data_IF_554030577729
#
_entry.id   IF_554030577729
#
_cell.length_a   1.000
_cell.length_b   1.000
_cell.length_c   1.000
_cell.angle_alpha   90.00
_cell.angle_beta   90.00
_cell.angle_gamma   90.00
#
_symmetry.space_group_name_H-M   'P 1'
#
loop_
_entity.id
_entity.type
_entity.pdbx_description
1 polymer ?
#
# COMPACT_ATOMS: atom_id res chain seq x y z
N UNK A 1 7.18 -34.35 -12.78
CA UNK A 1 7.27 -33.24 -12.91
C UNK A 1 6.88 -32.19 -14.00
N UNK A 2 6.45 -30.89 -13.56
CA UNK A 2 5.40 -30.13 -14.36
C UNK A 2 6.72 -28.65 -15.21
N UNK A 3 6.71 -28.75 -16.16
CA UNK A 3 7.45 -27.72 -16.48
C UNK A 3 7.08 -27.06 -17.83
N UNK A 4 6.82 -25.63 -18.15
CA UNK A 4 6.56 -24.85 -19.09
C UNK A 4 6.61 -23.14 -19.10
N UNK A 5 6.45 -23.48 -20.69
CA UNK A 5 6.46 -21.83 -20.82
C UNK A 5 5.53 -20.63 -20.36
N UNK A 6 5.77 -19.14 -20.45
CA UNK A 6 5.71 -18.59 -19.51
C UNK A 6 3.56 -18.41 -19.59
N UNK A 7 3.23 -18.39 -20.67
CA UNK A 7 1.78 -18.80 -20.65
C UNK A 7 1.39 -19.44 -20.02
N UNK A 8 1.65 -20.69 -19.67
CA UNK A 8 1.17 -21.85 -18.41
C UNK A 8 2.00 -21.56 -16.95
N UNK A 9 3.06 -21.11 -17.28
CA UNK A 9 3.48 -20.99 -15.66
C UNK A 9 2.69 -19.67 -15.07
N UNK A 10 1.86 -18.99 -15.53
CA UNK A 10 0.80 -18.00 -15.49
C UNK A 10 -0.46 -18.61 -14.68
N UNK A 11 -0.60 -19.65 -15.08
CA UNK A 11 -1.89 -20.83 -14.64
C UNK A 11 -0.94 -21.42 -13.59
N UNK A 12 -2.00 -21.10 -12.18
CA UNK A 12 -1.53 -21.59 -11.18
C UNK A 12 -2.05 -22.76 -10.92
N UNK A 13 -3.05 -23.21 -11.59
CA UNK A 13 -3.13 -24.88 -11.16
C UNK A 13 -3.29 -25.35 -12.43
N UNK A 14 -2.37 -25.50 -13.15
CA UNK A 14 -2.46 -25.88 -14.70
C UNK A 14 -2.10 -27.54 -14.61
N UNK A 15 -2.45 -28.27 -15.45
CA UNK A 15 -2.56 -29.98 -15.79
C UNK A 15 -2.02 -30.31 -16.97
N UNK A 16 -1.21 -30.92 -17.18
CA UNK A 16 -0.39 -31.28 -18.16
C UNK A 16 -1.61 -32.66 -19.03
N UNK A 17 -1.97 -32.36 -20.48
CA UNK A 17 -3.06 -33.17 -20.99
C UNK A 17 -1.66 -33.66 -21.88
N UNK A 18 -1.62 -34.95 -22.29
CA UNK A 18 -0.98 -35.48 -23.78
C UNK A 18 -1.12 -35.44 -24.92
N UNK A 19 -0.44 -34.75 -25.57
CA UNK A 19 -0.48 -34.18 -26.70
C UNK A 19 -1.04 -32.41 -27.06
N UNK A 20 -1.09 -31.87 -25.62
CA UNK A 20 -1.13 -30.38 -25.61
C UNK A 20 0.06 -29.84 -24.79
N UNK A 21 0.83 -30.35 -24.87
CA UNK A 21 1.83 -29.52 -23.66
C UNK A 21 3.16 -28.70 -24.74
N UNK A 22 3.21 -27.72 -24.74
CA UNK A 22 4.26 -27.00 -24.98
C UNK A 22 5.25 -27.15 -24.78
N UNK A 23 6.41 -27.10 -25.58
CA UNK A 23 8.03 -26.97 -25.57
C UNK A 23 8.51 -26.13 -24.86
N UNK A 24 9.32 -26.60 -23.64
CA UNK A 24 9.80 -25.62 -23.42
C UNK A 24 10.79 -24.48 -24.04
N UNK A 25 10.44 -23.84 -23.94
CA UNK A 25 11.06 -22.88 -24.17
C UNK A 25 12.13 -21.98 -23.62
N UNK A 26 13.67 -21.71 -24.22
CA UNK A 26 14.58 -21.12 -22.92
C UNK A 26 14.59 -19.19 -23.19
N UNK A 27 13.49 -19.31 -23.79
CA UNK A 27 13.25 -17.37 -24.14
C UNK A 27 12.57 -17.37 -23.26
N UNK A 28 11.96 -18.13 -22.72
CA UNK A 28 10.87 -17.71 -21.53
C UNK A 28 10.94 -18.45 -20.00
N UNK A 29 10.38 -17.60 -18.93
CA UNK A 29 10.21 -18.15 -17.31
C UNK A 29 9.80 -19.43 -17.63
N UNK A 30 10.51 -20.37 -16.97
CA UNK A 30 10.47 -21.38 -16.91
C UNK A 30 10.23 -21.70 -15.24
N UNK A 31 8.83 -22.28 -14.85
CA UNK A 31 8.76 -22.56 -13.11
C UNK A 31 8.47 -24.21 -13.31
N UNK A 32 8.90 -24.62 -12.21
CA UNK A 32 8.95 -26.38 -11.76
C UNK A 32 8.80 -26.22 -10.20
N UNK A 33 7.17 -26.16 -10.33
CA UNK A 33 6.72 -26.92 -8.33
C UNK A 33 6.67 -28.84 -8.31
N UNK A 34 7.23 -29.11 -7.61
CA UNK A 34 7.74 -30.64 -7.66
C UNK A 34 7.70 -30.64 -6.11
N UNK A 35 7.45 -32.11 -5.90
CA UNK A 35 7.70 -32.95 -5.05
C UNK A 35 7.69 -34.31 -4.67
N UNK A 36 8.10 -34.77 -3.54
CA UNK A 36 8.27 -36.00 -3.43
C UNK A 36 8.02 -37.06 -1.76
N UNK A 37 7.57 -38.12 -1.95
CA UNK A 37 7.60 -39.12 -0.95
C UNK A 37 8.72 -39.76 -0.41
N UNK A 38 9.22 -40.01 1.03
CA UNK A 38 10.26 -40.57 1.06
C UNK A 38 9.88 -41.03 2.36
N UNK A 39 10.21 -42.22 3.16
CA UNK A 39 10.41 -42.51 4.24
C UNK A 39 10.50 -41.82 5.44
N UNK A 40 10.97 -40.85 5.36
CA UNK A 40 11.18 -39.68 6.69
C UNK A 40 11.04 -38.75 6.34
N UNK A 41 9.61 -38.64 5.05
CA UNK A 41 9.05 -37.56 4.94
C UNK A 41 8.75 -36.82 3.42
N UNK A 42 7.73 -35.46 3.65
CA UNK A 42 7.55 -35.41 1.93
C UNK A 42 8.27 -33.71 1.65
N UNK A 43 8.39 -33.90 0.41
CA UNK A 43 9.01 -32.48 0.49
C UNK A 43 8.23 -31.86 -0.74
N UNK A 44 7.79 -30.26 -0.62
CA UNK A 44 7.31 -29.83 -1.82
C UNK A 44 8.43 -28.74 -1.97
N UNK A 45 8.82 -27.69 -3.11
CA UNK A 45 9.64 -27.06 -4.25
C UNK A 45 9.28 -26.36 -5.14
N UNK A 46 9.39 -25.22 -5.39
CA UNK A 46 9.11 -24.38 -6.37
C UNK A 46 10.69 -23.62 -6.92
N UNK A 47 11.14 -23.67 -8.11
CA UNK A 47 11.94 -22.80 -8.43
C UNK A 47 11.53 -22.06 -9.80
N UNK A 48 11.56 -20.82 -10.06
CA UNK A 48 11.53 -20.47 -11.53
C UNK A 48 12.65 -20.07 -11.49
N UNK A 49 12.94 -20.14 -13.17
CA UNK A 49 14.21 -19.95 -13.69
C UNK A 49 13.74 -19.44 -15.23
N UNK A 50 15.35 -19.08 -16.25
CA UNK A 50 14.90 -18.66 -16.77
C UNK A 50 16.31 -19.19 -17.99
N UNK A 51 16.54 -19.71 -19.33
CA UNK A 51 16.92 -20.00 -19.53
C UNK A 51 18.16 -19.34 -20.46
N UNK A 52 17.32 -18.29 -21.09
CA UNK A 52 18.00 -17.29 -22.19
C UNK A 52 18.39 -16.03 -21.15
N UNK A 53 18.24 -14.79 -21.75
CA UNK A 53 18.38 -13.51 -21.01
C UNK A 53 16.68 -12.85 -20.61
N UNK A 54 16.37 -12.83 -19.57
CA UNK A 54 15.08 -12.27 -19.04
C UNK A 54 15.06 -11.12 -19.00
N UNK A 55 13.78 -10.57 -19.42
CA UNK A 55 13.30 -8.89 -19.28
C UNK A 55 13.46 -8.44 -18.34
N UNK A 56 13.23 -7.18 -18.14
CA UNK A 56 13.77 -6.04 -16.72
C UNK A 56 12.44 -6.18 -16.10
N UNK A 57 11.27 -6.43 -16.77
CA UNK A 57 9.89 -6.75 -16.09
C UNK A 57 9.68 -8.35 -15.43
N UNK A 58 10.08 -9.45 -16.26
CA UNK A 58 10.27 -10.57 -15.41
C UNK A 58 11.65 -10.65 -14.37
N UNK A 59 12.64 -9.80 -14.29
CA UNK A 59 13.30 -9.92 -13.19
C UNK A 59 13.02 -8.99 -11.92
N UNK A 60 12.07 -7.96 -12.21
CA UNK A 60 11.42 -6.80 -11.16
C UNK A 60 10.64 -7.89 -10.21
N UNK A 61 9.76 -8.63 -11.38
CA UNK A 61 8.75 -9.47 -10.62
C UNK A 61 8.94 -10.41 -9.68
N UNK A 62 10.23 -11.32 -10.34
CA UNK A 62 11.00 -12.70 -9.52
C UNK A 62 11.64 -11.49 -8.21
N UNK A 63 12.22 -10.60 -8.59
CA UNK A 63 13.14 -9.73 -7.28
C UNK A 63 11.78 -9.43 -5.94
N UNK A 64 10.92 -9.15 -6.89
CA UNK A 64 10.33 -8.92 -5.37
C UNK A 64 9.10 -9.71 -4.74
N UNK A 65 9.08 -11.29 -5.54
CA UNK A 65 8.87 -12.16 -4.76
C UNK A 65 9.74 -12.84 -3.82
N UNK A 66 11.14 -13.02 -4.70
CA UNK A 66 12.28 -12.79 -3.66
C UNK A 66 12.21 -12.21 -2.17
N UNK A 67 12.12 -10.95 -2.43
CA UNK A 67 12.29 -9.79 -1.31
C UNK A 67 11.58 -10.46 -0.94
N UNK A 68 9.96 -10.72 -0.91
CA UNK A 68 9.19 -11.27 0.50
C UNK A 68 9.34 -12.64 0.56
N UNK A 69 9.85 -13.65 0.53
CA UNK A 69 10.40 -14.78 0.53
C UNK A 69 11.00 -14.74 1.45
N UNK A 70 12.77 -13.79 1.55
CA UNK A 70 13.38 -13.66 2.11
C UNK A 70 12.73 -12.66 3.66
N UNK A 71 11.79 -11.71 3.14
CA UNK A 71 11.50 -11.40 4.33
C UNK A 71 10.28 -11.96 5.29
N UNK A 72 9.97 -12.90 4.88
CA UNK A 72 9.43 -14.22 5.75
C UNK A 72 9.88 -15.17 6.27
N UNK A 73 11.32 -15.55 5.12
CA UNK A 73 12.29 -16.69 6.45
C UNK A 73 13.10 -16.15 6.98
N UNK A 74 13.32 -14.90 7.07
CA UNK A 74 14.41 -13.92 8.76
C UNK A 74 13.11 -13.44 9.42
N UNK A 75 11.72 -13.38 9.40
CA UNK A 75 11.25 -12.77 10.19
C UNK A 75 11.71 -13.32 11.68
N UNK A 76 11.45 -12.39 12.84
CA UNK A 76 11.28 -12.64 13.81
C UNK A 76 10.08 -12.35 14.62
N UNK A 77 9.35 -13.36 15.50
CA UNK A 77 8.06 -12.97 15.71
C UNK A 77 7.83 -13.70 17.12
N UNK A 78 6.82 -13.35 18.01
CA UNK A 78 6.22 -14.22 19.12
C UNK A 78 5.99 -15.58 18.65
N UNK A 79 5.95 -16.31 20.00
CA UNK A 79 5.01 -18.15 19.85
C UNK A 79 3.46 -17.59 19.78
N UNK A 80 2.86 -18.15 18.91
CA UNK A 80 1.67 -18.24 18.44
C UNK A 80 1.05 -17.22 17.94
N UNK A 81 2.11 -16.53 16.93
CA UNK A 81 2.05 -15.67 15.63
C UNK A 81 1.22 -16.64 14.75
N UNK A 82 0.14 -16.23 14.36
CA UNK A 82 -0.59 -16.89 13.22
C UNK A 82 0.31 -16.46 11.47
N UNK A 83 0.04 -17.62 10.77
CA UNK A 83 0.34 -17.38 9.37
C UNK A 83 -0.33 -16.35 8.69
N UNK A 84 -1.40 -15.79 8.85
CA UNK A 84 -2.07 -14.73 8.30
C UNK A 84 -1.81 -13.35 8.72
N UNK A 85 -1.19 -13.51 9.79
CA UNK A 85 -0.37 -12.25 10.61
C UNK A 85 1.17 -11.56 9.58
N UNK A 86 1.62 -12.53 9.43
CA UNK A 86 2.90 -12.80 8.56
C UNK A 86 2.70 -12.43 7.28
N UNK A 87 1.37 -12.97 6.41
CA UNK A 87 1.68 -12.46 5.14
C UNK A 87 1.31 -11.31 4.19
N UNK A 88 1.57 -10.52 5.15
CA UNK A 88 2.07 -9.09 4.87
C UNK A 88 3.16 -9.17 4.30
N UNK A 89 4.05 -9.52 5.18
CA UNK A 89 5.89 -9.94 4.45
C UNK A 89 5.71 -9.96 3.62
N UNK A 90 5.31 -11.25 3.13
CA UNK A 90 5.68 -12.01 1.85
C UNK A 90 4.94 -10.73 0.75
N UNK A 91 3.99 -9.77 0.54
CA UNK A 91 2.98 -9.24 -0.59
C UNK A 91 3.33 -8.11 -0.32
N UNK A 92 3.90 -7.97 0.48
CA UNK A 92 4.42 -5.94 0.44
C UNK A 92 5.13 -5.48 -0.62
N UNK A 93 6.08 -6.46 -1.10
CA UNK A 93 7.00 -5.70 -2.08
C UNK A 93 6.25 -5.61 -3.39
N UNK A 94 5.20 -6.39 -3.83
CA UNK A 94 4.31 -6.88 -4.70
C UNK A 94 3.16 -5.66 -4.91
N UNK A 95 3.03 -4.92 -3.56
CA UNK A 95 1.74 -3.66 -3.65
C UNK A 95 2.38 -2.81 -4.45
N UNK A 96 3.11 -2.86 -5.00
CA UNK A 96 2.89 -1.49 -5.97
C UNK A 96 4.01 -0.20 -5.30
N UNK A 97 4.38 0.73 -5.87
CA UNK A 97 4.65 1.94 -5.35
C UNK A 97 3.40 2.88 -4.68
N UNK A 98 3.28 2.81 -3.17
CA UNK A 98 2.45 3.53 -2.47
C UNK A 98 2.24 4.66 -3.08
N UNK A 99 2.85 5.48 -3.38
CA UNK A 99 2.85 6.68 -4.14
C UNK A 99 2.33 6.65 -5.36
N UNK A 100 1.70 5.77 -6.25
CA UNK A 100 0.59 6.16 -7.57
C UNK A 100 -0.77 6.19 -7.11
N UNK A 101 -1.42 6.06 -8.15
CA UNK A 101 -3.30 6.16 -8.04
C UNK A 101 -3.51 4.88 -7.22
N UNK A 102 -3.14 4.33 -7.14
CA UNK A 102 -4.02 2.83 -7.03
C UNK A 102 -5.39 2.68 -7.38
N UNK A 103 -6.14 3.43 -8.35
CA UNK A 103 -7.47 3.76 -8.40
C UNK A 103 -8.25 2.01 -8.59
N UNK A 104 -9.11 1.78 -7.98
CA UNK A 104 -9.59 0.79 -7.60
C UNK A 104 -10.74 0.52 -8.50
N UNK A 105 -11.54 1.85 -9.43
CA UNK A 105 -12.56 2.26 -9.76
C UNK A 105 -13.74 2.37 -9.50
N UNK A 106 -13.73 2.86 -7.92
CA UNK A 106 -15.17 2.88 -6.65
C UNK A 106 -14.94 4.24 -6.62
N UNK A 107 -15.35 5.27 -6.94
CA UNK A 107 -15.43 6.62 -6.65
C UNK A 107 -16.46 7.34 -5.20
N UNK A 108 -15.54 7.48 -4.29
CA UNK A 108 -16.23 7.90 -3.39
C UNK A 108 -16.81 9.60 -2.90
N UNK A 109 -17.65 10.01 -3.37
CA UNK A 109 -18.39 11.18 -2.86
C UNK A 109 -17.97 12.17 -1.89
N UNK A 110 -18.17 13.04 -1.97
CA UNK A 110 -17.58 14.19 -0.55
C UNK A 110 -18.87 13.90 0.44
N UNK A 111 -20.32 13.04 0.12
CA UNK A 111 -20.92 12.78 0.86
C UNK A 111 -20.92 11.27 1.78
N UNK A 112 -20.08 10.51 0.72
CA UNK A 112 -19.41 9.13 1.22
C UNK A 112 -18.45 9.32 1.98
N UNK A 113 -17.51 10.71 1.63
CA UNK A 113 -16.45 10.85 2.56
C UNK A 113 -16.97 11.43 4.19
N UNK A 114 -18.00 12.25 4.34
CA UNK A 114 -18.22 12.69 5.40
C UNK A 114 -19.08 11.53 6.31
N UNK A 115 -19.54 10.92 6.18
CA UNK A 115 -20.65 9.37 6.49
C UNK A 115 -19.55 8.78 7.34
N UNK A 116 -17.98 8.94 6.58
CA UNK A 116 -16.57 8.73 7.18
C UNK A 116 -16.01 9.49 7.84
N UNK A 117 -16.26 10.62 8.55
CA UNK A 117 -16.32 11.44 9.36
C UNK A 117 -15.47 12.81 8.77
N UNK A 118 -14.92 12.41 7.27
CA UNK A 118 -13.69 13.02 6.49
C UNK A 118 -14.45 14.50 6.39
N UNK A 119 -14.05 15.52 6.44
CA UNK A 119 -14.62 17.24 6.01
C UNK A 119 -13.94 17.43 4.90
N UNK A 120 -14.28 17.82 3.79
CA UNK A 120 -13.48 18.48 2.95
C UNK A 120 -13.87 20.13 3.04
N UNK A 121 -13.03 21.37 2.95
CA UNK A 121 -13.01 22.45 2.78
C UNK A 121 -12.22 22.88 1.22
N UNK A 122 -12.93 23.92 0.92
CA UNK A 122 -12.33 24.54 -0.25
C UNK A 122 -11.90 26.10 0.18
N UNK A 123 -10.41 26.44 0.22
CA UNK A 123 -10.19 27.40 1.09
C UNK A 123 -9.09 27.90 0.05
N UNK A 124 -9.38 29.28 -0.04
CA UNK A 124 -8.13 29.79 -1.06
C UNK A 124 -7.12 30.08 -0.60
N UNK A 125 -7.19 30.75 0.60
CA UNK A 125 -6.34 31.68 0.91
C UNK A 125 -6.36 31.58 3.00
N UNK A 126 -4.90 31.66 3.46
CA UNK A 126 -4.70 31.67 5.13
C UNK A 126 -5.90 32.53 5.60
N UNK A 127 -6.70 33.59 5.32
CA UNK A 127 -7.96 33.92 6.22
C UNK A 127 -9.02 33.25 6.20
N UNK A 128 -9.56 32.43 5.23
CA UNK A 128 -10.44 31.26 5.47
C UNK A 128 -10.10 30.28 6.21
N UNK A 129 -8.78 29.68 6.09
CA UNK A 129 -7.81 29.12 7.52
C UNK A 129 -8.40 29.33 8.49
N UNK A 130 -7.98 30.42 8.97
CA UNK A 130 -7.83 31.48 10.08
C UNK A 130 -9.25 31.56 10.55
N UNK A 131 -10.35 31.75 9.39
CA UNK A 131 -11.41 31.72 10.53
C UNK A 131 -12.56 30.31 10.63
N UNK A 132 -12.39 29.89 9.47
CA UNK A 132 -12.18 28.16 9.90
C UNK A 132 -11.55 27.81 11.12
N UNK A 133 -10.38 27.84 11.94
CA UNK A 133 -9.97 27.51 12.78
C UNK A 133 -10.55 28.29 13.68
N UNK A 134 -10.58 29.74 13.99
CA UNK A 134 -11.84 29.95 14.79
C UNK A 134 -12.34 29.84 15.10
N UNK A 135 -13.70 29.58 14.09
CA UNK A 135 -15.14 28.84 14.47
C UNK A 135 -15.15 27.41 14.87
N UNK A 136 -14.11 26.59 14.82
CA UNK A 136 -13.37 25.18 15.09
C UNK A 136 -12.87 25.07 16.45
N UNK A 137 -12.01 26.43 16.77
CA UNK A 137 -11.88 26.20 18.08
C UNK A 137 -10.29 25.79 18.24
N UNK A 138 -9.61 25.84 17.25
CA UNK A 138 -8.17 25.21 16.66
C UNK A 138 -7.37 26.13 17.28
N UNK A 139 -6.51 25.83 18.28
CA UNK A 139 -5.50 26.92 18.78
C UNK A 139 -3.91 26.38 18.57
N UNK A 140 -3.17 25.59 17.95
CA UNK A 140 -2.32 25.03 17.37
C UNK A 140 -2.13 24.85 16.03
N UNK A 141 -0.91 25.58 15.71
CA UNK A 141 -0.87 25.30 14.17
C UNK A 141 0.85 24.99 13.79
N UNK A 142 1.10 24.14 12.60
CA UNK A 142 2.69 24.20 12.34
C UNK A 142 2.83 24.04 11.23
N UNK A 143 3.83 24.24 10.16
CA UNK A 143 4.03 24.07 8.93
C UNK A 143 4.86 23.57 8.49
N UNK A 144 5.05 22.55 7.42
CA UNK A 144 6.07 21.40 7.40
C UNK A 144 6.19 21.11 5.72
N UNK A 145 7.48 20.82 5.61
CA UNK A 145 7.73 21.32 3.86
C UNK A 145 8.53 19.83 3.95
N UNK A 146 7.54 18.83 3.20
CA UNK A 146 8.32 17.26 3.44
C UNK A 146 8.82 17.03 1.77
N UNK A 147 10.33 17.39 1.80
CA UNK A 147 10.88 16.70 0.47
C UNK A 147 12.25 16.06 1.25
N UNK A 148 12.99 16.02 0.90
CA UNK A 148 14.39 14.89 0.46
C UNK A 148 15.67 16.07 0.57
N UNK A 149 14.84 17.60 0.10
CA UNK A 149 16.00 18.78 0.15
C UNK A 149 16.05 18.92 1.08
N UNK A 150 14.72 19.66 2.06
CA UNK A 150 14.31 20.67 3.27
C UNK A 150 14.42 19.62 4.66
N UNK A 151 14.34 18.13 4.45
CA UNK A 151 14.78 17.12 5.50
C UNK A 151 15.60 16.40 5.46
N UNK A 152 16.53 16.40 4.46
CA UNK A 152 17.86 15.48 4.32
C UNK A 152 17.29 14.30 5.09
N UNK A 153 18.45 13.96 5.73
CA UNK A 153 18.80 12.26 6.76
C UNK A 153 16.85 12.01 7.00
N UNK A 154 16.24 12.51 7.53
CA UNK A 154 15.02 11.93 8.15
C UNK A 154 13.88 12.14 7.27
N UNK A 155 14.26 12.54 5.89
CA UNK A 155 13.05 12.40 4.99
C UNK A 155 12.57 10.83 5.16
N UNK A 156 13.71 9.89 4.54
CA UNK A 156 12.84 8.59 4.57
C UNK A 156 12.14 8.13 5.72
N UNK A 157 12.65 8.08 6.77
CA UNK A 157 12.15 7.71 8.49
C UNK A 157 10.39 8.27 8.59
N UNK A 158 10.78 9.91 8.28
CA UNK A 158 9.42 10.61 8.53
C UNK A 158 7.83 10.28 7.44
N UNK A 159 8.54 10.61 6.16
CA UNK A 159 7.81 9.49 5.30
C UNK A 159 7.12 8.43 5.88
N UNK A 160 7.92 7.20 5.88
CA UNK A 160 7.28 5.95 6.43
C UNK A 160 6.64 5.93 7.95
N UNK A 161 6.68 6.84 8.77
CA UNK A 161 6.07 7.08 10.13
C UNK A 161 4.52 7.96 9.63
N UNK A 162 4.90 8.59 8.56
CA UNK A 162 3.30 9.28 8.02
C UNK A 162 2.45 8.10 7.20
N UNK A 163 3.34 7.45 6.02
CA UNK A 163 2.17 6.01 5.67
C UNK A 163 2.20 4.70 6.72
N UNK A 164 2.68 4.92 7.28
CA UNK A 164 1.99 3.62 8.63
C UNK A 164 0.77 4.05 9.22
N UNK A 165 0.15 3.39 9.51
CA UNK A 165 -1.26 3.23 10.07
C UNK A 165 -1.39 3.90 11.42
N UNK A 166 -2.07 4.73 12.11
CA UNK A 166 -1.91 5.57 13.34
C UNK A 166 -3.19 5.88 13.54
N UNK A 167 -3.15 6.19 14.58
CA UNK A 167 -5.06 7.21 15.41
C UNK A 167 -3.83 8.71 15.97
N UNK A 168 -4.93 9.33 16.21
CA UNK A 168 -4.96 10.76 17.12
C UNK A 168 -6.06 10.91 17.74
N UNK A 169 -5.63 11.73 19.06
CA UNK A 169 -7.04 11.08 20.13
C UNK A 169 -7.75 13.04 19.83
N UNK A 170 -7.08 13.60 18.69
CA UNK A 170 -7.39 15.11 18.58
C UNK A 170 -7.74 15.02 16.76
N UNK A 171 -8.81 15.67 16.65
CA UNK A 171 -8.63 16.28 14.65
C UNK A 171 -7.18 16.48 14.28
N UNK A 172 -6.93 15.30 13.14
CA UNK A 172 -6.45 16.06 12.10
C UNK A 172 -6.67 17.16 11.26
N UNK A 173 -5.63 17.98 10.49
CA UNK A 173 -5.82 18.91 10.18
C UNK A 173 -4.77 19.44 8.93
N UNK A 174 -5.31 19.47 7.77
CA UNK A 174 -3.99 19.60 6.49
C UNK A 174 -4.36 20.58 5.85
N UNK A 175 -3.74 21.64 5.34
CA UNK A 175 -4.06 22.72 4.29
C UNK A 175 -2.69 22.56 3.54
N UNK A 176 -3.33 22.15 2.44
CA UNK A 176 -2.20 21.82 1.02
C UNK A 176 -1.93 23.20 0.78
N UNK A 177 -0.88 23.86 1.00
CA UNK A 177 -0.05 25.11 0.56
C UNK A 177 0.60 25.01 -0.63
N UNK A 178 1.45 23.81 -1.13
CA UNK A 178 2.01 23.47 -2.22
C UNK A 178 2.17 22.01 -2.67
N UNK A 179 2.30 21.54 -3.88
CA UNK A 179 1.97 19.91 -4.02
C UNK A 179 1.12 19.10 -3.87
N UNK A 180 1.26 17.88 -3.80
CA UNK A 180 0.47 17.04 -3.89
C UNK A 180 0.31 15.91 -2.98
N UNK A 181 -0.37 15.25 -2.49
CA UNK A 181 -0.77 13.79 -1.73
C UNK A 181 -1.73 12.53 -1.74
N UNK A 182 -1.38 12.16 -0.97
CA UNK A 182 -2.65 11.17 -0.67
C UNK A 182 -2.90 10.83 1.07
N UNK A 183 -4.38 10.66 1.48
CA UNK A 183 -4.67 10.11 2.60
C UNK A 183 -5.61 9.31 2.03
N UNK A 184 -5.28 8.26 3.40
CA UNK A 184 -5.81 6.85 2.82
C UNK A 184 -6.48 6.48 4.38
N UNK A 185 -7.92 6.46 4.30
CA UNK A 185 -8.74 6.43 5.31
C UNK A 185 -9.54 5.19 4.90
N UNK A 186 -9.80 4.41 6.51
CA UNK A 186 -10.38 3.12 6.64
C UNK A 186 -12.07 3.39 6.46
N UNK A 187 -12.98 2.58 5.74
CA UNK A 187 -14.36 2.61 5.23
C UNK A 187 -14.92 2.23 6.40
N UNK A 188 -16.48 2.32 6.96
CA UNK A 188 -17.09 1.23 7.45
C UNK A 188 -17.21 -0.07 7.22
N UNK A 189 -16.55 -1.00 6.19
CA UNK A 189 -16.45 -2.36 5.89
C UNK A 189 -14.80 -2.61 5.41
N UNK A 190 -14.19 -1.43 6.50
CA UNK A 190 -12.76 -1.82 6.53
C UNK A 190 -11.93 -1.54 5.36
N UNK A 191 -12.65 -1.12 4.05
CA UNK A 191 -12.07 -0.95 3.08
C UNK A 191 -11.03 0.34 3.05
N UNK A 192 -10.18 0.63 2.16
CA UNK A 192 -9.15 1.47 1.63
C UNK A 192 -9.60 2.79 0.86
N UNK A 193 -10.01 4.13 1.64
CA UNK A 193 -10.42 5.17 0.60
C UNK A 193 -9.40 5.97 0.13
N UNK A 194 -9.28 6.30 -0.22
CA UNK A 194 -7.57 6.86 -0.97
C UNK A 194 -8.02 8.27 -1.59
N UNK A 195 -7.72 9.34 -0.60
CA UNK A 195 -8.09 11.00 -1.29
C UNK A 195 -6.66 11.52 -1.58
N UNK A 196 -6.68 11.89 -2.55
CA UNK A 196 -5.83 13.10 -3.59
C UNK A 196 -6.06 14.30 -2.81
N UNK A 197 -5.11 14.85 -2.81
CA UNK A 197 -4.99 15.93 -1.64
C UNK A 197 -4.10 17.26 -2.72
N UNK A 198 -3.98 18.37 -3.41
CA UNK A 198 -3.34 19.28 -3.95
C UNK A 198 -3.50 20.64 -3.87
N UNK A 199 -2.83 21.20 -4.17
CA UNK A 199 -2.65 22.94 -4.09
C UNK A 199 -3.51 23.33 -5.67
N UNK A 200 -4.88 22.71 -5.86
CA UNK A 200 -5.15 23.81 -6.97
C UNK A 200 -5.58 24.61 -6.23
N UNK A 201 -6.01 26.28 -7.35
CA UNK A 201 -6.24 27.42 -6.82
C UNK A 201 -7.59 27.01 -5.98
N UNK A 202 -7.96 26.31 -5.22
CA UNK A 202 -8.79 25.97 -4.34
C UNK A 202 -8.35 24.64 -3.58
N UNK A 203 -7.81 25.47 -2.55
CA UNK A 203 -6.95 24.48 -1.57
C UNK A 203 -7.94 23.55 -0.56
N UNK A 204 -7.37 22.11 -0.21
CA UNK A 204 -8.03 21.45 0.17
C UNK A 204 -7.42 21.24 1.65
N UNK A 205 -8.36 21.50 2.39
CA UNK A 205 -8.58 21.26 4.03
C UNK A 205 -9.48 20.01 4.07
N UNK A 206 -9.12 19.04 4.15
CA UNK A 206 -9.46 17.56 4.79
C UNK A 206 -9.20 17.56 6.07
N UNK A 207 -10.30 18.07 7.38
CA UNK A 207 -10.68 18.19 8.54
C UNK A 207 -10.92 16.66 8.63
N UNK A 208 -10.13 16.49 9.77
CA UNK A 208 -10.84 15.04 10.46
C UNK A 208 -11.49 15.17 11.59
N UNK A 209 -12.52 14.98 12.21
CA UNK A 209 -12.79 14.63 13.75
C UNK A 209 -12.14 13.91 14.81
N UNK A 210 -12.19 14.46 15.76
CA UNK A 210 -11.34 13.73 16.73
C UNK A 210 -11.78 12.25 16.80
N UNK A 211 -12.19 12.23 16.58
CA UNK A 211 -13.50 10.72 16.30
C UNK A 211 -13.65 10.28 15.43
N UNK A 212 -12.77 9.34 14.49
CA UNK A 212 -13.56 8.31 13.93
C UNK A 212 -15.17 7.79 14.72
N UNK A 213 -16.11 7.79 13.84
CA UNK A 213 -17.10 7.41 14.22
C UNK A 213 -17.14 6.11 14.67
N UNK A 214 -16.99 5.80 15.88
CA UNK A 214 -16.90 5.00 16.79
C UNK A 214 -18.21 3.94 17.14
N UNK A 215 -17.94 2.89 15.91
CA UNK A 215 -19.01 1.70 16.52
C UNK A 215 -18.63 1.57 18.31
N UNK A 216 -19.29 0.78 18.15
CA UNK A 216 -19.46 0.31 19.47
C UNK A 216 -17.89 -0.65 20.43
N UNK A 217 -17.30 -1.16 19.36
CA UNK A 217 -15.86 -1.87 19.22
C UNK A 217 -14.47 -0.98 19.35
N UNK A 218 -14.62 0.02 19.19
CA UNK A 218 -13.67 1.34 19.43
C UNK A 218 -12.31 0.97 18.79
N UNK A 219 -12.29 0.44 17.53
CA UNK A 219 -11.27 0.47 16.49
C UNK A 219 -11.41 0.90 15.17
N UNK A 220 -10.45 2.16 15.07
CA UNK A 220 -10.44 2.76 13.35
C UNK A 220 -9.19 3.75 12.97
N UNK A 221 -8.49 2.88 12.08
CA UNK A 221 -7.11 4.43 12.08
C UNK A 221 -7.19 4.78 10.55
N UNK A 222 -5.73 5.78 10.43
CA UNK A 222 -5.70 6.49 9.42
C UNK A 222 -4.44 6.90 8.79
N UNK A 223 -3.76 6.29 7.94
CA UNK A 223 -2.31 6.58 6.61
C UNK A 223 -2.79 8.06 5.95
N UNK A 224 -1.47 8.27 6.58
CA UNK A 224 -1.22 10.18 5.92
C UNK A 224 0.28 9.95 5.13
N UNK A 225 -0.20 9.65 3.64
CA UNK A 225 1.17 10.37 2.76
C UNK A 225 1.28 11.44 2.54
N UNK A 226 1.55 12.42 3.43
CA UNK A 226 1.88 13.62 2.72
C UNK A 226 3.36 13.56 1.89
N UNK A 227 3.23 13.91 0.46
CA UNK A 227 4.00 14.59 -0.08
C UNK A 227 3.69 15.82 -0.56
N UNK A 228 4.54 16.65 -0.38
CA UNK A 228 4.86 18.11 -0.86
C UNK A 228 5.81 18.29 -2.01
N UNK A 229 5.39 18.20 -3.01
CA UNK A 229 6.83 18.66 -4.45
C UNK A 229 6.64 20.04 -4.68
N UNK A 230 7.64 20.45 -4.40
CA UNK A 230 8.90 21.62 -5.01
C UNK A 230 8.43 22.03 -6.32
#
# INVERSE_FOLDING_TARGET
MKAHSIDVAAVIHYKPERGSCPAIDPEAIYLCDSGAQYLDGTTDVTRTVHFGCPTAAEKLAYTLVLKGNIALDSAIFPKGTTGFALDCLARQHLWGDQRLPHDSGNAVDEEGLKQLGVYYHNITDIEGVNQLAAKRGYKNRDEIIVSPEKMGDVYEDKVKSFFNEHLHEDEEIRYVRDGRGYFDVRSRDDEWVRIRVEKSGANSIPTYPPRSVLDSSGDKALRAAALVVS
#
